data_IF_233655239490
#
_entry.id   IF_233655239490
#
_cell.length_a   1.000
_cell.length_b   1.000
_cell.length_c   1.000
_cell.angle_alpha   90.00
_cell.angle_beta   90.00
_cell.angle_gamma   90.00
#
_symmetry.space_group_name_H-M   'P 1'
#
loop_
_entity.id
_entity.type
_entity.pdbx_description
1 polymer ?
#
# COMPACT_ATOMS: atom_id res chain seq x y z
N UNK A 1 21.17 -14.14 33.01
CA UNK A 1 20.50 -13.73 31.76
C UNK A 1 20.91 -13.09 30.85
N UNK A 2 21.50 -13.98 30.17
CA UNK A 2 22.01 -12.99 28.88
C UNK A 2 20.56 -12.47 28.06
N UNK A 3 20.15 -11.18 28.56
CA UNK A 3 19.36 -10.73 27.40
C UNK A 3 19.81 -10.48 26.20
N UNK A 4 19.28 -11.95 24.92
CA UNK A 4 19.77 -11.54 24.18
C UNK A 4 19.54 -10.33 22.98
N UNK A 5 20.15 -9.73 22.34
CA UNK A 5 20.23 -8.48 21.68
C UNK A 5 18.64 -8.15 21.24
N UNK A 6 17.75 -7.32 21.62
CA UNK A 6 16.83 -6.68 21.11
C UNK A 6 17.16 -6.37 19.57
N UNK A 7 16.74 -7.06 18.73
CA UNK A 7 16.72 -6.87 17.26
C UNK A 7 16.28 -5.86 16.76
N UNK A 8 16.58 -4.59 16.92
CA UNK A 8 15.91 -3.50 16.02
C UNK A 8 15.39 -3.39 15.18
N UNK A 9 14.01 -3.94 15.02
CA UNK A 9 13.00 -3.89 13.84
C UNK A 9 13.34 -2.73 12.37
N UNK A 10 14.01 -3.88 11.24
CA UNK A 10 14.02 -3.12 10.19
C UNK A 10 12.99 -3.55 9.20
N UNK A 11 12.86 -2.77 8.27
CA UNK A 11 11.93 -2.85 6.87
C UNK A 11 12.40 -2.93 5.81
N UNK A 12 12.03 -3.73 4.74
CA UNK A 12 12.66 -4.02 3.36
C UNK A 12 12.24 -3.24 2.46
N UNK A 13 13.11 -1.90 2.28
CA UNK A 13 12.62 -0.69 1.97
C UNK A 13 13.44 -0.96 -0.03
N UNK A 14 12.27 -1.18 -0.92
CA UNK A 14 12.50 -1.12 -2.24
C UNK A 14 12.51 0.05 -2.72
N UNK A 15 12.11 1.37 -2.85
CA UNK A 15 11.90 2.60 -3.56
C UNK A 15 11.84 3.40 -2.19
N UNK A 16 12.17 4.74 -2.24
CA UNK A 16 11.69 6.35 -1.70
C UNK A 16 11.94 7.37 -2.28
N UNK A 17 10.86 7.77 -2.84
CA UNK A 17 10.57 8.34 -3.29
C UNK A 17 9.51 9.99 -3.10
N UNK A 18 9.80 11.12 -3.67
CA UNK A 18 8.41 12.03 -3.80
C UNK A 18 7.82 12.32 -4.83
N UNK A 19 6.76 12.41 -4.90
CA UNK A 19 5.20 12.71 -6.03
C UNK A 19 4.24 12.80 -5.79
N UNK A 20 2.99 12.78 -6.35
CA UNK A 20 2.33 13.23 -6.41
C UNK A 20 1.32 11.92 -5.98
N UNK A 21 0.41 11.49 -5.07
CA UNK A 21 -0.70 10.72 -4.94
C UNK A 21 -1.75 10.77 -5.87
N UNK A 22 -1.49 9.53 -6.91
CA UNK A 22 -2.42 9.66 -8.23
C UNK A 22 -3.98 9.17 -7.41
N UNK A 23 -4.67 8.61 -6.49
CA UNK A 23 -5.80 7.63 -6.17
C UNK A 23 -6.53 7.71 -5.15
N UNK A 24 -7.40 7.36 -4.67
CA UNK A 24 -8.39 7.72 -3.62
C UNK A 24 -8.31 9.28 -3.29
N UNK A 25 -8.64 9.27 -1.58
CA UNK A 25 -8.84 10.41 -0.88
C UNK A 25 -7.78 11.37 -0.88
N UNK A 26 -6.90 10.96 -1.45
CA UNK A 26 -5.74 11.95 -1.57
C UNK A 26 -4.72 12.11 -2.71
N UNK A 27 -6.10 11.88 -3.70
CA UNK A 27 -5.80 12.34 -5.65
C UNK A 27 -5.12 13.53 -5.32
N UNK A 28 -3.83 14.37 -5.98
CA UNK A 28 -3.48 15.42 -6.27
C UNK A 28 -2.46 15.57 -5.20
N UNK A 29 -2.28 15.23 -3.77
CA UNK A 29 -1.82 15.05 -3.39
C UNK A 29 0.17 14.71 -3.07
N UNK A 30 0.67 16.69 -2.60
CA UNK A 30 2.15 15.48 -2.64
C UNK A 30 2.69 14.52 -1.63
N UNK A 31 3.71 13.96 -1.74
CA UNK A 31 3.45 12.51 -0.86
C UNK A 31 5.05 12.07 -1.14
N UNK A 32 5.51 11.30 -0.12
CA UNK A 32 6.68 10.41 -0.28
C UNK A 32 6.17 9.14 -0.25
N UNK A 33 6.64 8.47 -1.49
CA UNK A 33 6.32 7.00 -0.88
C UNK A 33 7.33 5.99 -0.15
N UNK A 34 6.70 5.25 0.14
CA UNK A 34 7.72 4.57 0.96
C UNK A 34 7.39 2.78 0.36
N UNK A 35 8.36 2.42 -0.88
CA UNK A 35 7.68 1.35 -1.18
C UNK A 35 8.40 -0.44 -0.46
N UNK A 36 6.97 -1.04 -0.10
CA UNK A 36 8.06 -2.19 0.71
C UNK A 36 8.07 -3.66 -0.07
N UNK A 37 9.26 -4.08 -0.18
CA UNK A 37 9.58 -5.89 -0.47
C UNK A 37 9.16 -7.14 0.44
N UNK A 38 8.25 -7.53 -0.66
CA UNK A 38 7.88 -8.78 -0.29
C UNK A 38 6.13 -8.72 -0.26
N UNK A 39 5.57 -9.56 -1.26
CA UNK A 39 3.96 -9.78 -1.44
C UNK A 39 3.64 -11.00 -1.82
N UNK A 40 3.43 -12.01 -1.48
CA UNK A 40 2.55 -13.83 -1.82
C UNK A 40 1.33 -13.86 -2.43
N UNK A 41 0.97 -12.25 -2.56
CA UNK A 41 -0.71 -12.21 -2.86
C UNK A 41 -0.60 -12.31 -4.54
N UNK A 42 0.19 -12.31 -5.10
CA UNK A 42 0.54 -12.64 -6.36
C UNK A 42 -0.75 -12.29 -7.13
N UNK A 43 -1.14 -10.90 -7.81
CA UNK A 43 -2.21 -10.39 -8.54
C UNK A 43 -1.51 -10.44 -10.07
N UNK A 44 -2.52 -11.06 -11.10
CA UNK A 44 -2.13 -11.40 -12.37
C UNK A 44 -1.94 -10.01 -13.23
N UNK A 45 -1.99 -8.71 -12.84
CA UNK A 45 -1.88 -7.49 -13.14
C UNK A 45 -1.50 -6.64 -12.38
N UNK A 46 -0.45 -7.31 -11.47
CA UNK A 46 0.53 -6.37 -10.74
C UNK A 46 1.41 -5.64 -11.36
N UNK A 47 1.43 -4.14 -11.25
CA UNK A 47 2.46 -3.14 -11.80
C UNK A 47 3.98 -3.43 -11.10
N UNK A 48 3.99 -4.22 -10.17
CA UNK A 48 4.94 -3.45 -9.48
C UNK A 48 5.79 -5.35 -8.84
N UNK A 49 5.46 -6.28 -9.76
CA UNK A 49 5.89 -7.68 -9.85
C UNK A 49 7.53 -8.06 -9.14
N UNK A 50 8.34 -6.63 -9.39
CA UNK A 50 9.87 -6.96 -9.07
C UNK A 50 9.52 -6.82 -7.55
N UNK A 51 8.43 -5.98 -6.62
CA UNK A 51 8.48 -6.34 -5.40
C UNK A 51 7.99 -7.80 -4.83
N UNK A 52 7.64 -8.95 -5.29
CA UNK A 52 7.05 -9.68 -4.74
C UNK A 52 8.08 -10.84 -4.00
N UNK A 53 9.36 -11.49 -4.35
CA UNK A 53 9.86 -12.17 -3.88
C UNK A 53 11.28 -11.42 -3.23
N UNK A 54 11.46 -11.59 -1.49
CA UNK A 54 12.48 -11.14 -0.93
C UNK A 54 13.68 -12.71 -1.29
N UNK A 55 14.30 -12.07 -1.90
CA UNK A 55 16.03 -13.21 -1.89
C UNK A 55 17.02 -12.34 -1.51
N UNK A 56 17.79 -12.73 -0.32
CA UNK A 56 19.28 -12.18 0.28
C UNK A 56 19.95 -11.65 -0.92
N UNK A 57 20.06 -12.31 -1.68
CA UNK A 57 20.70 -11.74 -2.99
C UNK A 57 20.81 -10.63 -3.66
N UNK A 58 19.29 -9.60 -3.41
CA UNK A 58 18.80 -9.00 -3.90
C UNK A 58 19.25 -7.45 -2.51
N UNK A 59 19.46 -8.34 -1.51
CA UNK A 59 19.74 -7.05 -0.23
C UNK A 59 21.24 -6.53 -0.80
N UNK A 60 20.36 -5.00 -0.73
CA UNK A 60 21.99 -4.06 -1.13
C UNK A 60 22.25 -3.15 -0.29
N UNK A 61 22.92 -2.43 -0.43
CA UNK A 61 23.09 -1.33 0.49
C UNK A 61 22.03 0.17 0.57
N UNK A 62 21.66 0.80 1.76
CA UNK A 62 20.62 2.26 1.12
C UNK A 62 21.14 2.85 0.16
N UNK A 63 22.69 3.38 -0.68
CA UNK A 63 23.15 3.82 -1.49
C UNK A 63 22.75 3.24 -2.52
N UNK A 64 22.88 1.92 -2.86
CA UNK A 64 22.61 1.14 -4.04
C UNK A 64 21.35 1.10 -4.73
N UNK A 65 20.25 0.92 -3.05
CA UNK A 65 18.82 1.11 -3.55
C UNK A 65 18.86 2.73 -4.19
N UNK A 66 18.96 3.50 -3.10
CA UNK A 66 18.52 5.21 -3.81
C UNK A 66 19.17 5.42 -5.33
N UNK A 67 20.55 4.64 -5.95
CA UNK A 67 21.06 4.78 -7.20
C UNK A 67 19.94 3.97 -8.15
N UNK A 68 18.96 3.47 -7.86
CA UNK A 68 18.26 2.65 -9.32
C UNK A 68 17.93 3.13 -9.78
N UNK A 69 18.04 3.22 -11.25
CA UNK A 69 17.61 3.97 -12.21
C UNK A 69 16.32 3.45 -12.78
N UNK A 70 16.18 2.23 -12.95
CA UNK A 70 15.08 0.75 -13.31
C UNK A 70 14.23 0.77 -12.02
N UNK A 71 13.29 -0.05 -11.99
CA UNK A 71 12.45 -1.16 -11.28
C UNK A 71 13.16 -2.74 -10.85
N UNK A 72 13.65 -2.76 -10.03
CA UNK A 72 14.13 -4.26 -9.81
C UNK A 72 14.23 -4.31 -8.46
N UNK A 73 14.52 -5.86 -7.85
CA UNK A 73 14.14 -7.06 -7.04
C UNK A 73 15.05 -6.25 -5.77
N UNK A 74 15.93 -5.49 -5.85
CA UNK A 74 16.89 -5.11 -5.22
C UNK A 74 16.10 -4.07 -4.10
N UNK A 75 16.87 -4.01 -2.67
CA UNK A 75 15.99 -3.76 -1.34
C UNK A 75 17.06 -3.22 -0.40
N UNK A 76 16.98 -2.40 0.50
CA UNK A 76 17.82 -2.45 1.46
C UNK A 76 16.93 -2.45 3.09
N UNK A 77 17.67 -3.03 4.11
CA UNK A 77 17.02 -3.67 5.18
C UNK A 77 16.96 -1.73 6.14
N UNK A 78 16.32 -1.23 6.43
CA UNK A 78 16.36 0.18 7.25
C UNK A 78 15.53 -0.10 8.48
N UNK A 79 16.09 0.61 9.06
CA UNK A 79 15.20 0.80 10.97
C UNK A 79 14.23 2.50 10.54
N UNK A 80 13.41 2.09 11.32
CA UNK A 80 12.72 3.43 11.39
C UNK A 80 13.72 5.00 11.23
N UNK A 81 14.88 4.54 12.36
CA UNK A 81 16.01 6.24 12.35
C UNK A 81 16.46 6.77 10.86
N UNK A 82 16.57 5.12 10.45
CA UNK A 82 17.52 5.42 9.27
C UNK A 82 16.64 5.86 7.84
N UNK A 83 15.24 5.46 8.39
CA UNK A 83 14.36 5.98 7.14
C UNK A 83 14.00 7.40 7.09
N UNK A 84 13.59 7.60 8.48
CA UNK A 84 13.62 9.26 8.79
C UNK A 84 14.92 10.01 8.18
N UNK A 85 16.29 9.87 8.35
CA UNK A 85 17.50 10.45 8.69
C UNK A 85 17.41 10.60 6.63
N UNK A 86 17.02 9.44 5.57
CA UNK A 86 17.09 9.81 4.88
C UNK A 86 15.83 10.50 4.03
N UNK A 87 14.49 10.79 4.68
CA UNK A 87 13.69 11.53 4.23
C UNK A 87 14.00 12.94 4.35
N UNK A 88 14.54 13.37 5.50
CA UNK A 88 15.18 14.50 5.71
C UNK A 88 15.92 15.09 4.81
N UNK A 89 17.55 14.30 4.61
CA UNK A 89 18.53 13.98 4.17
C UNK A 89 18.20 14.65 2.68
N UNK A 90 17.29 13.95 1.52
CA UNK A 90 16.61 14.18 0.66
C UNK A 90 15.94 15.58 0.26
N UNK A 91 15.52 16.15 1.65
CA UNK A 91 15.60 17.61 1.72
C UNK A 91 13.46 17.49 0.91
N UNK A 92 12.94 16.13 0.78
CA UNK A 92 11.42 16.43 0.42
C UNK A 92 10.30 17.21 1.28
N UNK A 93 9.63 17.88 0.25
CA UNK A 93 8.76 19.26 0.85
C UNK A 93 6.97 18.56 1.19
N UNK A 94 6.86 17.29 0.69
CA UNK A 94 5.35 16.55 0.77
C UNK A 94 5.85 16.43 2.26
N UNK A 95 4.17 16.67 2.91
CA UNK A 95 4.03 16.13 4.60
C UNK A 95 2.84 14.94 4.62
N UNK A 96 2.97 13.82 3.35
CA UNK A 96 2.08 12.84 3.37
C UNK A 96 2.82 11.37 2.65
N UNK A 97 2.92 10.88 3.89
CA UNK A 97 3.70 9.21 3.90
C UNK A 97 3.12 8.59 3.38
N UNK A 98 3.14 7.97 2.09
CA UNK A 98 2.31 6.23 1.69
C UNK A 98 3.49 5.29 1.63
N UNK A 99 2.81 4.61 2.55
CA UNK A 99 3.70 3.13 2.88
C UNK A 99 2.69 1.94 1.73
N UNK A 100 3.46 1.63 1.09
CA UNK A 100 2.63 0.37 -0.37
C UNK A 100 3.97 -0.45 -0.20
N UNK A 101 4.06 -0.97 -1.53
CA UNK A 101 5.40 -1.87 -2.19
C UNK A 101 4.78 -3.37 -3.10
N UNK A 102 5.24 -4.51 -2.27
CA UNK A 102 4.62 -5.70 -1.97
C UNK A 102 3.36 -5.54 -1.19
N UNK A 103 3.03 -6.22 -0.10
CA UNK A 103 2.12 -6.48 0.72
C UNK A 103 2.92 -5.31 1.84
N UNK A 104 2.13 -4.68 2.41
CA UNK A 104 3.35 -3.70 3.72
C UNK A 104 2.67 -4.02 5.11
N UNK A 105 1.67 -4.87 5.12
CA UNK A 105 0.77 -5.48 6.25
C UNK A 105 1.64 -6.58 6.24
N UNK A 106 2.61 -7.44 5.86
CA UNK A 106 3.17 -8.29 6.21
C UNK A 106 4.24 -8.17 7.25
N UNK A 107 4.48 -6.48 8.08
CA UNK A 107 4.86 -6.84 8.97
C UNK A 107 4.45 -5.52 9.64
N UNK A 108 4.51 -4.79 11.07
CA UNK A 108 4.03 -4.62 12.00
C UNK A 108 4.56 -2.71 11.22
N UNK A 109 3.89 -1.63 11.21
CA UNK A 109 4.08 -0.85 10.66
C UNK A 109 3.91 0.32 11.71
N UNK A 110 3.67 0.11 13.45
CA UNK A 110 2.84 0.76 13.60
C UNK A 110 3.64 1.89 14.26
N UNK A 111 5.24 1.53 14.85
CA UNK A 111 6.43 2.09 14.70
C UNK A 111 7.04 3.46 13.67
N UNK A 112 6.73 3.22 12.28
CA UNK A 112 7.56 3.85 11.61
C UNK A 112 6.31 5.11 11.21
N UNK A 113 4.60 4.73 11.24
CA UNK A 113 3.82 5.44 10.87
C UNK A 113 4.07 6.41 12.24
N UNK A 114 4.11 5.95 13.64
CA UNK A 114 4.10 6.71 14.84
C UNK A 114 4.79 7.73 14.62
N UNK A 115 6.40 7.57 14.45
CA UNK A 115 7.17 8.40 14.09
C UNK A 115 7.22 9.76 12.76
N UNK A 116 6.72 9.28 11.73
CA UNK A 116 6.92 10.24 11.00
C UNK A 116 5.53 11.11 11.38
N UNK A 117 4.40 10.81 12.37
CA UNK A 117 3.05 11.09 13.02
C UNK A 117 3.97 12.53 14.19
N UNK A 118 4.59 11.93 14.84
CA UNK A 118 5.53 12.81 15.82
C UNK A 118 5.97 14.21 15.50
N UNK A 119 6.52 13.49 13.82
CA UNK A 119 7.13 14.94 13.19
C UNK A 119 6.19 15.36 12.24
N UNK A 120 5.02 15.06 12.73
CA UNK A 120 4.21 16.37 11.64
C UNK A 120 3.64 15.75 10.31
N UNK A 121 4.01 14.59 9.99
CA UNK A 121 3.99 14.18 8.65
C UNK A 121 1.67 13.11 8.96
N UNK A 122 1.55 13.35 7.83
CA UNK A 122 0.03 12.20 7.57
C UNK A 122 0.85 11.04 7.22
N UNK A 123 0.31 9.94 7.67
CA UNK A 123 0.59 8.55 7.03
C UNK A 123 -0.54 8.04 6.32
N UNK A 124 -0.02 7.48 5.58
CA UNK A 124 -1.67 6.21 4.84
C UNK A 124 -0.64 4.87 4.55
N UNK A 125 -1.39 3.60 4.62
CA UNK A 125 -1.09 2.63 4.29
C UNK A 125 -1.67 2.51 3.05
N UNK A 126 -1.49 1.70 1.95
CA UNK A 126 -1.94 0.81 1.03
C UNK A 126 -2.11 -0.69 1.05
N UNK A 127 -2.82 -1.35 1.34
CA UNK A 127 -3.08 -3.14 1.51
C UNK A 127 -3.90 -3.78 0.55
N UNK A 128 -3.44 -4.90 0.22
CA UNK A 128 -4.59 -5.97 -0.10
C UNK A 128 -5.51 -6.36 0.51
N UNK A 129 -5.55 -5.94 2.44
CA UNK A 129 -6.43 -6.63 2.96
C UNK A 129 -6.46 -8.09 3.11
N UNK A 130 -5.57 -8.40 2.98
CA UNK A 130 -4.96 -9.52 2.86
C UNK A 130 -4.01 -10.18 4.37
N UNK A 131 -3.45 -9.78 4.83
CA UNK A 131 -3.17 -9.49 6.42
C UNK A 131 -3.87 -8.32 7.82
N UNK A 132 -3.71 -9.17 8.86
CA UNK A 132 -3.79 -7.80 9.83
C UNK A 132 -3.09 -6.72 9.61
N UNK A 133 -3.78 -5.46 10.28
CA UNK A 133 -2.73 -4.14 9.90
C UNK A 133 -2.80 -3.70 10.98
N UNK A 134 -1.28 -3.71 11.32
CA UNK A 134 -0.86 -2.96 12.38
C UNK A 134 -0.07 -2.05 12.23
N UNK A 135 -1.12 -0.59 12.32
CA UNK A 135 -0.40 0.75 12.24
C UNK A 135 -1.06 1.78 13.67
N UNK A 136 -0.34 3.10 12.96
CA UNK A 136 -0.99 3.76 14.45
C UNK A 136 -2.48 4.43 13.94
N UNK A 137 -3.24 4.27 15.16
CA UNK A 137 -4.58 5.22 14.92
C UNK A 137 -4.90 6.04 14.04
N UNK A 138 -3.86 6.84 14.03
CA UNK A 138 -4.08 8.08 12.92
C UNK A 138 -3.68 8.00 11.52
N UNK A 139 -3.07 7.18 11.32
CA UNK A 139 -2.64 6.30 10.13
C UNK A 139 -4.26 6.01 9.20
N UNK A 140 -3.95 6.54 8.14
CA UNK A 140 -5.19 6.22 6.98
C UNK A 140 -5.06 4.89 6.52
N UNK A 141 -6.38 4.04 6.64
CA UNK A 141 -5.54 2.86 5.60
C UNK A 141 -6.89 2.49 4.38
N UNK A 142 -6.12 2.37 3.48
CA UNK A 142 -6.73 2.67 2.37
C UNK A 142 -6.85 0.70 2.13
N UNK A 143 -7.59 0.16 1.84
CA UNK A 143 -7.57 -1.55 1.54
C UNK A 143 -7.91 -1.74 -0.34
N UNK A 144 -6.79 -1.68 -0.96
CA UNK A 144 -7.29 -2.43 -2.40
C UNK A 144 -7.73 -4.04 -2.45
N UNK A 145 -8.65 -4.49 -1.97
CA UNK A 145 -9.14 -5.76 -1.97
C UNK A 145 -8.72 -6.72 -3.03
N UNK A 146 -7.78 -7.87 -2.89
CA UNK A 146 -6.86 -8.64 -3.75
C UNK A 146 -8.06 -9.80 -4.05
N UNK A 147 -9.08 -9.78 -4.48
CA UNK A 147 -10.10 -10.90 -4.81
C UNK A 147 -9.24 -12.13 -5.44
N UNK A 148 -9.71 -13.20 -5.13
CA UNK A 148 -9.64 -14.35 -5.17
C UNK A 148 -7.63 -14.28 -6.02
N UNK A 149 -6.88 -13.90 -5.74
CA UNK A 149 -5.59 -13.42 -6.19
C UNK A 149 -4.50 -15.68 -6.10
N UNK A 150 -4.28 -15.41 -6.52
CA UNK A 150 -3.53 -17.08 -6.99
C UNK A 150 -2.10 -17.09 -5.89
N UNK A 151 -2.02 -16.46 -5.35
CA UNK A 151 -1.33 -16.42 -3.79
C UNK A 151 -2.32 -16.79 -2.65
N UNK A 152 -3.92 -17.04 -2.96
CA UNK A 152 -4.71 -17.68 -2.54
C UNK A 152 -4.88 -17.18 -0.69
N UNK A 153 -4.61 -15.92 -0.65
CA UNK A 153 -4.72 -15.53 0.47
C UNK A 153 -6.61 -15.05 0.68
N UNK A 154 -7.29 -15.00 1.53
CA UNK A 154 -8.27 -14.27 1.78
C UNK A 154 -8.56 -12.91 2.09
N UNK A 155 -8.96 -12.27 2.02
CA UNK A 155 -9.85 -10.93 2.59
C UNK A 155 -9.91 -10.98 3.68
N UNK A 156 -9.58 -10.27 4.70
CA UNK A 156 -9.82 -10.03 6.34
C UNK A 156 -10.82 -9.67 6.69
N UNK A 157 -11.43 -9.60 7.59
CA UNK A 157 -12.73 -9.11 8.11
C UNK A 157 -12.31 -7.87 9.09
N UNK A 158 -11.16 -7.94 9.64
CA UNK A 158 -10.57 -6.77 10.57
C UNK A 158 -10.13 -5.80 9.50
N UNK A 159 -9.24 -6.45 8.64
CA UNK A 159 -8.77 -5.28 7.49
C UNK A 159 -10.05 -4.60 6.88
N UNK A 160 -11.22 -5.17 6.42
CA UNK A 160 -12.04 -4.59 6.11
C UNK A 160 -12.75 -3.42 6.98
N UNK A 161 -13.36 -3.62 8.15
CA UNK A 161 -13.75 -2.65 9.20
C UNK A 161 -12.43 -1.60 9.40
N UNK A 162 -11.22 -1.89 9.25
CA UNK A 162 -9.74 -1.08 9.75
C UNK A 162 -9.92 -0.14 8.35
N UNK A 163 -10.70 -0.39 7.51
CA UNK A 163 -10.04 0.39 5.99
C UNK A 163 -11.21 1.65 5.79
N UNK A 164 -10.06 2.62 6.71
CA UNK A 164 -10.73 4.52 6.26
C UNK A 164 -11.67 4.40 4.49
N UNK A 165 -10.84 4.14 3.48
CA UNK A 165 -11.55 4.03 2.55
C UNK A 165 -11.00 2.76 1.14
N UNK A 166 -12.00 1.90 0.29
CA UNK A 166 -11.80 0.79 0.08
C UNK A 166 -11.41 1.14 -1.60
N UNK A 167 -10.35 0.88 -2.66
CA UNK A 167 -10.02 1.35 -3.66
C UNK A 167 -9.98 -0.10 -4.28
N UNK A 168 -10.66 -0.15 -5.79
CA UNK A 168 -11.35 -1.57 -6.21
C UNK A 168 -10.51 -1.13 -7.68
N UNK A 169 -9.38 -2.09 -7.97
CA UNK A 169 -9.26 -2.34 -9.65
C UNK A 169 -10.38 -3.08 -10.37
N UNK A 170 -11.15 -2.17 -11.60
CA UNK A 170 -11.98 -2.82 -12.74
C UNK A 170 -11.68 -3.08 -14.03
N UNK A 171 -12.08 -3.85 -14.40
CA UNK A 171 -11.89 -4.20 -15.77
C UNK A 171 -13.54 -4.72 -16.52
N UNK A 172 -14.30 -5.30 -15.64
CA UNK A 172 -15.60 -6.12 -16.26
C UNK A 172 -16.45 -6.20 -15.07
N UNK A 173 -17.77 -6.11 -15.37
CA UNK A 173 -18.77 -6.53 -14.46
C UNK A 173 -18.78 -7.08 -13.19
N UNK A 174 -18.11 -7.90 -13.30
CA UNK A 174 -17.71 -9.12 -12.59
C UNK A 174 -16.89 -8.53 -11.44
N UNK A 175 -15.87 -8.04 -11.62
CA UNK A 175 -15.57 -7.61 -10.80
C UNK A 175 -16.01 -5.93 -9.93
N UNK A 176 -16.66 -5.11 -10.32
CA UNK A 176 -18.11 -5.18 -9.53
C UNK A 176 -18.83 -5.92 -8.84
N UNK A 177 -19.24 -6.82 -9.30
CA UNK A 177 -20.27 -7.58 -8.77
C UNK A 177 -19.13 -9.00 -7.54
N UNK A 178 -18.22 -9.19 -7.52
CA UNK A 178 -17.46 -9.73 -6.41
C UNK A 178 -17.07 -8.69 -5.51
N UNK A 179 -16.93 -7.06 -5.74
CA UNK A 179 -16.63 -6.10 -4.90
C UNK A 179 -17.95 -6.07 -4.19
N UNK A 180 -18.86 -6.03 -4.97
CA UNK A 180 -20.70 -5.30 -3.89
C UNK A 180 -20.83 -6.79 -3.02
N UNK A 181 -20.53 -8.22 -3.31
CA UNK A 181 -20.71 -9.25 -2.69
C UNK A 181 -19.67 -9.01 -1.44
N UNK A 182 -18.36 -8.72 -1.28
CA UNK A 182 -17.58 -8.17 -0.50
C UNK A 182 -18.02 -7.57 0.51
N UNK A 183 -18.16 -6.17 -0.02
CA UNK A 183 -18.88 -5.40 0.91
C UNK A 183 -19.85 -5.67 2.06
N UNK A 184 -20.66 -6.38 0.91
CA UNK A 184 -22.22 -7.27 2.15
C UNK A 184 -21.52 -8.24 2.73
N UNK A 185 -20.63 -8.98 2.70
CA UNK A 185 -20.06 -10.25 3.41
C UNK A 185 -19.74 -9.00 4.89
N UNK A 186 -18.48 -8.23 4.81
CA UNK A 186 -18.02 -7.46 5.89
C UNK A 186 -19.32 -6.41 6.05
N UNK A 187 -20.16 -6.06 6.02
CA UNK A 187 -21.03 -5.14 6.22
C UNK A 187 -21.05 -3.64 6.06
N UNK A 188 -19.97 -3.35 5.17
CA UNK A 188 -19.58 -2.35 4.70
C UNK A 188 -20.06 -1.49 4.10
N UNK A 189 -21.04 -0.27 4.82
CA UNK A 189 -21.82 0.68 4.62
C UNK A 189 -21.12 2.26 4.07
N UNK A 190 -20.16 2.44 4.88
CA UNK A 190 -20.00 4.27 5.16
C UNK A 190 -18.88 4.68 4.17
N UNK A 191 -17.95 3.33 4.58
CA UNK A 191 -16.62 3.47 3.83
C UNK A 191 -16.64 3.87 2.56
N UNK A 192 -15.99 5.14 2.07
CA UNK A 192 -15.86 5.59 0.99
C UNK A 192 -14.91 4.24 -0.52
N UNK A 193 -15.76 4.47 -1.26
CA UNK A 193 -15.26 3.30 -2.52
C UNK A 193 -14.63 4.27 -3.34
N UNK A 194 -13.72 3.94 -3.95
CA UNK A 194 -12.90 4.49 -5.01
C UNK A 194 -12.94 2.97 -5.98
N UNK A 195 -13.30 3.32 -7.42
CA UNK A 195 -13.43 2.53 -8.50
C UNK A 195 -11.91 2.94 -9.34
N UNK A 196 -10.99 2.15 -9.73
CA UNK A 196 -9.60 2.38 -10.64
C UNK A 196 -9.93 1.69 -11.86
N UNK A 197 -10.11 2.26 -13.02
CA UNK A 197 -9.83 1.30 -14.44
C UNK A 197 -8.92 0.72 -14.86
N UNK A 198 -8.70 -0.21 -14.98
CA UNK A 198 -7.51 -1.32 -15.47
C UNK A 198 -7.21 -1.03 -16.35
N UNK A 199 -5.81 -0.53 -16.97
CA UNK A 199 -5.11 -0.30 -18.06
C UNK A 199 -5.95 1.09 -18.93
N UNK A 200 -6.59 1.78 -18.50
CA UNK A 200 -7.31 2.66 -19.17
C UNK A 200 -8.12 2.26 -20.37
N UNK A 201 -8.65 1.38 -20.43
CA UNK A 201 -9.26 0.77 -21.30
C UNK A 201 -10.44 1.55 -21.44
N UNK A 202 -11.07 1.78 -22.20
CA UNK A 202 -12.04 2.97 -22.79
C UNK A 202 -13.37 2.52 -21.91
N UNK A 203 -13.46 0.84 -22.38
CA UNK A 203 -14.99 0.26 -22.23
C UNK A 203 -14.47 0.01 -20.38
N UNK A 204 -13.53 -0.09 -19.60
CA UNK A 204 -13.51 -0.10 -18.13
C UNK A 204 -13.76 1.39 -17.28
N UNK A 205 -13.26 2.17 -18.06
CA UNK A 205 -13.37 3.45 -17.66
C UNK A 205 -14.73 3.80 -17.61
N UNK A 206 -15.73 3.84 -18.76
CA UNK A 206 -17.42 3.76 -19.29
C UNK A 206 -18.12 3.05 -17.59
N UNK A 207 -17.45 1.85 -17.70
CA UNK A 207 -17.82 1.08 -16.76
C UNK A 207 -17.81 1.67 -14.97
N UNK A 208 -16.83 2.38 -14.93
CA UNK A 208 -16.41 2.45 -13.51
C UNK A 208 -17.06 3.89 -13.79
N UNK A 209 -17.13 4.67 -14.42
CA UNK A 209 -18.14 5.81 -13.98
C UNK A 209 -19.52 5.51 -14.09
N UNK A 210 -20.17 4.86 -14.81
CA UNK A 210 -21.46 4.26 -14.53
C UNK A 210 -21.78 3.75 -13.47
N UNK A 211 -20.94 2.66 -12.90
CA UNK A 211 -21.09 2.03 -11.30
C UNK A 211 -20.76 3.27 -10.74
N UNK A 212 -19.74 4.33 -10.73
CA UNK A 212 -19.75 5.39 -9.70
C UNK A 212 -21.12 6.06 -9.72
N UNK A 213 -21.66 6.71 -10.18
CA UNK A 213 -23.31 6.89 -10.55
C UNK A 213 -23.95 6.43 -9.87
N UNK A 214 -24.08 4.98 -10.58
CA UNK A 214 -25.54 4.44 -10.01
C UNK A 214 -25.51 4.01 -8.69
N UNK A 215 -23.81 3.85 -7.81
CA UNK A 215 -23.97 3.54 -6.11
C UNK A 215 -23.41 4.73 -5.42
N UNK A 216 -23.39 5.50 -6.07
CA UNK A 216 -22.66 6.81 -5.26
C UNK A 216 -21.36 6.78 -4.57
N UNK A 217 -20.55 6.02 -5.49
CA UNK A 217 -19.04 5.61 -5.40
C UNK A 217 -18.33 6.81 -6.39
N UNK A 218 -16.67 7.15 -5.87
CA UNK A 218 -15.73 7.43 -6.97
C UNK A 218 -14.94 6.67 -7.60
N UNK A 219 -14.22 7.72 -8.26
CA UNK A 219 -13.54 7.14 -9.58
C UNK A 219 -12.01 7.83 -8.96
#
# INVERSE_FOLDING_TARGET
MKTSPETIPSYKINELFETIQGEGSFTGQPSIFIRLQGCPVACSWCDTKHTWQIELSDEVSQNDMLAKTQETSQWAAMTVEQILALVKEKGFKAKHIVITGGEPCMVDLTSLCSAFEQLGYSTQVETSGTFDIHVSDKCWVTVSPKINMRGGYPILNSAMLRANEIKHPIATELHVDDLKALLAEHNIENTPIYLQPISQKPRATELAIATCIANNWRL
#
